data_IF_695597140905
#
_entry.id   IF_695597140905
#
_cell.length_a   1.000
_cell.length_b   1.000
_cell.length_c   1.000
_cell.angle_alpha   90.00
_cell.angle_beta   90.00
_cell.angle_gamma   90.00
#
_symmetry.space_group_name_H-M   'P 1'
#
loop_
_entity.id
_entity.type
_entity.pdbx_description
1 polymer ?
#
# COMPACT_ATOMS: atom_id res chain seq x y z
N UNK A 1 41.86 -5.38 13.20
CA UNK A 1 42.10 -4.95 11.74
C UNK A 1 41.58 -5.96 10.86
N UNK A 2 40.10 -6.37 10.80
CA UNK A 2 39.96 -7.07 9.67
C UNK A 2 39.01 -6.03 8.25
N UNK A 3 39.85 -5.81 7.49
CA UNK A 3 39.55 -5.28 6.53
C UNK A 3 38.90 -6.52 5.76
N UNK A 4 37.78 -6.95 5.68
CA UNK A 4 37.49 -7.92 4.49
C UNK A 4 36.77 -6.99 3.76
N UNK A 5 37.23 -6.78 2.52
CA UNK A 5 36.62 -6.16 1.52
C UNK A 5 35.40 -6.97 0.83
N UNK A 6 34.32 -7.38 1.50
CA UNK A 6 33.21 -7.93 0.83
C UNK A 6 32.59 -7.06 -0.76
N UNK A 7 33.60 -7.90 -1.16
CA UNK A 7 32.57 -7.63 -2.72
C UNK A 7 31.35 -7.79 -3.01
N UNK A 8 30.58 -7.10 -2.62
CA UNK A 8 29.13 -7.05 -2.83
C UNK A 8 28.31 -7.76 -4.01
N UNK A 9 28.33 -8.87 -4.43
CA UNK A 9 27.38 -8.97 -5.38
C UNK A 9 26.10 -8.41 -6.29
N UNK A 10 26.10 -8.05 -7.61
CA UNK A 10 24.30 -7.65 -7.44
C UNK A 10 23.61 -8.20 -6.84
N UNK A 11 22.70 -7.93 -5.76
CA UNK A 11 21.41 -8.25 -5.21
C UNK A 11 20.45 -9.02 -6.07
N UNK A 12 20.15 -10.43 -6.18
CA UNK A 12 19.20 -10.95 -6.84
C UNK A 12 17.84 -11.01 -5.89
N UNK A 13 16.60 -9.82 -6.65
CA UNK A 13 15.84 -9.46 -5.93
C UNK A 13 15.23 -10.47 -6.17
N UNK A 14 14.68 -11.85 -7.02
CA UNK A 14 14.04 -12.83 -7.43
C UNK A 14 14.40 -13.84 -5.99
N UNK A 15 15.54 -14.17 -5.49
CA UNK A 15 16.12 -15.21 -4.97
C UNK A 15 17.44 -14.53 -3.74
N UNK A 16 17.21 -13.27 -3.05
CA UNK A 16 17.86 -12.81 -1.76
C UNK A 16 18.92 -13.57 -1.01
N UNK A 17 18.59 -15.10 -1.23
CA UNK A 17 19.06 -16.00 -0.36
C UNK A 17 19.47 -17.39 -1.26
N UNK A 18 20.05 -18.18 -0.88
CA UNK A 18 20.56 -19.38 -1.38
C UNK A 18 20.62 -20.17 -0.11
N UNK A 19 20.03 -22.09 -0.42
CA UNK A 19 20.18 -22.50 0.77
C UNK A 19 21.43 -22.71 1.49
N UNK A 20 22.47 -22.30 1.11
CA UNK A 20 23.61 -22.19 1.71
C UNK A 20 23.86 -21.02 2.17
N UNK A 21 23.22 -19.65 1.80
CA UNK A 21 23.73 -18.28 2.73
C UNK A 21 23.23 -18.47 4.15
N UNK A 22 23.93 -17.63 4.26
CA UNK A 22 24.53 -17.49 6.18
C UNK A 22 23.46 -16.53 6.71
N UNK A 23 23.26 -16.69 8.09
CA UNK A 23 22.23 -15.93 8.69
C UNK A 23 22.42 -14.22 8.54
N UNK A 24 23.85 -13.69 8.16
CA UNK A 24 23.84 -12.43 8.03
C UNK A 24 23.99 -11.78 6.63
N UNK A 25 24.31 -12.84 5.40
CA UNK A 25 23.83 -12.60 4.22
C UNK A 25 22.29 -12.39 3.90
N UNK A 26 21.49 -13.15 4.68
CA UNK A 26 20.58 -13.22 4.25
C UNK A 26 19.45 -11.83 4.87
N UNK A 27 19.86 -11.61 6.30
CA UNK A 27 19.66 -9.81 7.02
C UNK A 27 20.09 -8.68 5.94
N UNK A 28 21.39 -9.52 5.44
CA UNK A 28 21.72 -7.80 4.83
C UNK A 28 20.91 -7.62 3.37
N UNK A 29 20.89 -9.21 2.83
CA UNK A 29 20.37 -8.82 1.16
C UNK A 29 18.77 -8.57 1.46
N UNK A 30 18.16 -8.84 2.31
CA UNK A 30 16.81 -8.35 3.11
C UNK A 30 16.75 -6.75 2.68
N UNK A 31 17.65 -6.46 4.00
CA UNK A 31 17.48 -4.85 4.40
C UNK A 31 17.74 -3.89 2.73
N UNK A 32 19.26 -4.38 2.08
CA UNK A 32 19.01 -3.50 0.84
C UNK A 32 18.22 -3.86 -0.15
N UNK A 33 17.53 -5.24 -0.66
CA UNK A 33 16.30 -4.99 -0.90
C UNK A 33 15.37 -3.92 -0.84
N UNK A 34 14.86 -3.61 0.40
CA UNK A 34 14.32 -2.84 0.80
C UNK A 34 14.42 -1.65 0.93
N UNK A 35 15.92 -1.25 1.29
CA UNK A 35 17.06 0.46 0.95
C UNK A 35 16.09 0.55 -0.31
N UNK A 36 17.02 -0.31 -1.16
CA UNK A 36 16.81 0.01 -3.04
C UNK A 36 15.80 -0.18 -3.27
N UNK A 37 14.33 -0.51 -2.55
CA UNK A 37 13.45 -0.44 -3.05
C UNK A 37 12.12 0.86 -3.15
N UNK A 38 12.64 0.98 -1.69
CA UNK A 38 12.47 2.56 -1.59
C UNK A 38 12.89 3.55 -2.35
N UNK A 39 14.27 3.73 -2.21
CA UNK A 39 15.18 4.68 -3.28
C UNK A 39 14.76 4.92 -4.50
N UNK A 40 14.41 3.38 -5.44
CA UNK A 40 13.93 3.14 -6.84
C UNK A 40 12.81 3.42 -6.65
N UNK A 41 11.51 3.40 -5.76
CA UNK A 41 10.21 4.14 -5.67
C UNK A 41 10.02 5.42 -5.80
N UNK A 42 10.89 6.09 -4.91
CA UNK A 42 11.00 7.82 -5.10
C UNK A 42 11.60 8.46 -6.01
N UNK A 43 12.10 7.65 -7.26
CA UNK A 43 12.49 7.89 -7.93
C UNK A 43 11.61 7.84 -9.51
N UNK A 44 10.39 7.24 -9.27
CA UNK A 44 9.76 6.53 -10.37
C UNK A 44 8.05 6.91 -9.74
N UNK A 45 7.79 7.75 -8.81
CA UNK A 45 6.71 7.89 -8.23
C UNK A 45 6.69 9.60 -8.86
N UNK A 46 5.81 9.48 -9.44
CA UNK A 46 5.32 10.86 -9.63
C UNK A 46 4.77 12.04 -8.75
N UNK A 47 4.64 12.65 -8.36
CA UNK A 47 4.40 13.08 -7.23
C UNK A 47 3.56 14.38 -7.65
N UNK A 48 3.13 14.55 -8.97
CA UNK A 48 2.00 15.77 -9.12
C UNK A 48 0.85 14.81 -9.00
N UNK A 49 1.36 13.04 -9.95
CA UNK A 49 0.15 12.41 -9.66
C UNK A 49 -0.10 11.35 -8.68
N UNK A 50 0.14 11.61 -7.48
CA UNK A 50 0.32 11.32 -5.98
C UNK A 50 -0.58 12.41 -5.38
N UNK A 51 -0.39 13.77 -5.71
CA UNK A 51 -0.88 14.80 -5.51
C UNK A 51 -2.56 14.65 -5.55
N UNK A 52 -2.24 14.08 -6.92
CA UNK A 52 -3.70 13.93 -7.83
C UNK A 52 -4.70 13.17 -7.03
N UNK A 53 -4.09 11.72 -6.56
CA UNK A 53 -4.37 10.76 -6.15
C UNK A 53 -5.18 11.28 -4.98
N UNK A 54 -4.40 11.30 -3.72
CA UNK A 54 -4.39 12.13 -2.75
C UNK A 54 -5.84 13.05 -2.70
N UNK A 55 -5.77 13.84 -3.76
CA UNK A 55 -7.37 14.95 -3.80
C UNK A 55 -8.47 13.82 -4.11
N UNK A 56 -8.27 13.21 -5.13
CA UNK A 56 -9.57 12.63 -5.30
C UNK A 56 -9.94 11.28 -4.08
N UNK A 57 -8.63 10.96 -3.64
CA UNK A 57 -9.41 10.09 -2.41
C UNK A 57 -10.13 10.96 -1.27
N UNK A 58 -9.47 12.08 -0.97
CA UNK A 58 -10.12 12.91 -0.22
C UNK A 58 -11.35 13.67 -0.24
N UNK A 59 -11.81 13.76 -1.65
CA UNK A 59 -13.04 14.01 -2.11
C UNK A 59 -14.11 13.19 -2.31
N UNK A 60 -13.35 11.76 -2.27
CA UNK A 60 -14.73 10.57 -2.05
C UNK A 60 -15.12 10.10 -1.24
N UNK A 61 -16.69 10.00 -1.93
CA UNK A 61 -17.40 9.69 -0.22
C UNK A 61 -17.09 8.15 0.15
N UNK A 62 -16.37 7.05 -0.65
CA UNK A 62 -16.16 5.75 -1.45
C UNK A 62 -15.15 5.46 -1.91
N UNK A 63 -13.96 4.31 -1.31
CA UNK A 63 -13.24 4.35 -2.11
C UNK A 63 -13.13 2.57 -2.41
N UNK A 64 -13.50 2.31 -3.36
CA UNK A 64 -13.37 1.20 -3.75
C UNK A 64 -12.28 0.74 -3.94
N UNK A 65 -11.78 -0.62 -3.32
CA UNK A 65 -10.57 -1.02 -3.79
C UNK A 65 -10.41 -2.36 -4.20
N UNK A 66 -9.36 -2.16 -5.34
CA UNK A 66 -9.43 -3.69 -5.68
C UNK A 66 -7.62 -5.01 -5.66
N UNK A 67 -8.11 -5.85 -5.55
CA UNK A 67 -6.49 -6.34 -5.41
C UNK A 67 -6.88 -7.97 -5.13
N UNK A 68 -6.26 -8.66 -6.24
CA UNK A 68 -5.80 -10.08 -5.72
C UNK A 68 -4.64 -10.64 -5.40
N UNK A 69 -4.02 -11.87 -5.23
CA UNK A 69 -2.93 -12.26 -4.73
C UNK A 69 -2.31 -11.70 -3.72
N UNK A 70 -0.93 -11.33 -3.77
CA UNK A 70 -0.23 -10.84 -2.88
C UNK A 70 -0.33 -9.14 -2.39
N UNK A 71 -1.29 -8.81 -3.58
CA UNK A 71 -1.68 -6.88 -3.58
C UNK A 71 -2.83 -7.28 -2.71
N UNK A 72 -3.44 -8.32 -2.29
CA UNK A 72 -4.44 -7.94 -1.62
C UNK A 72 -3.85 -7.57 0.10
N UNK A 73 -2.79 -7.91 0.48
CA UNK A 73 -2.09 -7.61 1.70
C UNK A 73 -2.26 -6.74 1.93
N UNK A 74 -1.21 -5.67 1.02
CA UNK A 74 -1.36 -4.28 0.75
C UNK A 74 -2.75 -3.83 0.49
N UNK A 75 -3.75 -4.02 -0.22
CA UNK A 75 -4.80 -3.12 0.35
C UNK A 75 -5.82 -3.72 1.42
N UNK A 76 -5.47 -4.60 2.36
CA UNK A 76 -5.70 -4.74 3.91
C UNK A 76 -4.99 -3.52 4.61
N UNK A 77 -4.07 -3.57 4.62
CA UNK A 77 -3.20 -2.53 5.07
C UNK A 77 -3.38 -0.82 4.94
N UNK A 78 -3.73 -0.49 3.51
CA UNK A 78 -4.63 0.52 2.65
C UNK A 78 -5.71 0.51 3.66
N UNK A 79 -6.94 -0.24 3.34
CA UNK A 79 -8.48 -0.01 3.83
C UNK A 79 -8.24 0.35 5.56
N UNK A 80 -6.91 -0.76 6.36
CA UNK A 80 -6.95 -0.27 7.92
C UNK A 80 -6.56 0.96 7.94
N UNK A 81 -5.48 1.85 7.52
CA UNK A 81 -5.34 3.11 7.60
C UNK A 81 -6.02 4.09 6.94
N UNK A 82 -7.07 3.95 6.40
CA UNK A 82 -7.80 4.88 5.69
C UNK A 82 -9.10 5.00 6.96
N UNK A 83 -9.70 4.28 8.00
CA UNK A 83 -9.70 4.21 9.12
C UNK A 83 -9.29 5.20 9.98
N UNK A 84 -8.04 5.52 10.38
CA UNK A 84 -7.61 6.85 10.90
C UNK A 84 -7.58 8.05 10.33
N UNK A 85 -8.26 8.38 9.25
CA UNK A 85 -8.57 9.72 8.52
C UNK A 85 -9.71 9.51 8.11
N UNK A 86 -10.67 8.95 8.20
CA UNK A 86 -12.22 9.07 8.44
C UNK A 86 -12.52 8.52 6.58
N UNK A 87 -11.59 7.78 6.33
CA UNK A 87 -12.24 7.26 4.36
C UNK A 87 -12.77 6.06 5.01
N UNK A 88 -13.97 5.62 4.05
CA UNK A 88 -14.32 4.81 4.05
C UNK A 88 -14.25 4.22 2.70
N UNK A 89 -13.49 2.22 2.94
CA UNK A 89 -13.25 1.56 1.74
C UNK A 89 -13.92 0.45 1.86
N UNK A 90 -14.40 0.23 0.59
CA UNK A 90 -15.27 -0.81 0.14
C UNK A 90 -14.41 -2.29 -1.02
N UNK A 91 -14.05 -3.16 0.53
CA UNK A 91 -12.81 -4.17 -0.03
C UNK A 91 -13.82 -5.54 -0.12
N UNK A 92 -13.75 -6.45 -1.05
CA UNK A 92 -14.32 -7.10 -1.12
C UNK A 92 -12.99 -8.57 -1.22
N UNK A 93 -12.97 -9.51 -0.02
CA UNK A 93 -12.15 -10.64 -0.71
C UNK A 93 -11.90 -11.59 -1.56
N UNK A 94 -13.28 -11.89 -2.00
CA UNK A 94 -13.77 -12.85 -2.85
C UNK A 94 -13.95 -11.80 -4.49
N UNK A 95 -12.86 -12.46 -5.21
CA UNK A 95 -12.44 -11.81 -6.79
C UNK A 95 -13.63 -11.47 -7.26
N UNK A 96 -15.14 -12.73 -7.34
CA UNK A 96 -16.48 -12.28 -8.34
C UNK A 96 -17.15 -11.78 -7.48
N UNK A 97 -16.68 -11.43 -6.00
CA UNK A 97 -17.27 -9.97 -5.08
C UNK A 97 -16.88 -8.96 -6.07
N UNK A 98 -15.67 -8.74 -6.27
CA UNK A 98 -14.96 -7.53 -6.42
C UNK A 98 -15.71 -6.69 -7.84
N UNK A 99 -15.82 -8.16 -8.84
CA UNK A 99 -16.29 -7.88 -10.30
C UNK A 99 -17.75 -7.35 -10.34
N UNK A 100 -18.23 -7.51 -9.08
CA UNK A 100 -19.72 -6.91 -8.96
C UNK A 100 -19.60 -5.71 -8.26
N UNK A 101 -18.61 -5.28 -7.11
CA UNK A 101 -18.83 -4.43 -7.09
C UNK A 101 -18.26 -3.10 -8.12
N UNK A 102 -17.51 -3.48 -8.66
CA UNK A 102 -17.04 -2.67 -9.81
C UNK A 102 -18.49 -2.32 -10.47
N UNK A 103 -19.26 -3.00 -10.89
CA UNK A 103 -20.86 -2.54 -11.22
C UNK A 103 -21.29 -1.62 -10.96
N UNK A 104 -20.92 -0.48 -9.49
CA UNK A 104 -21.34 0.35 -8.39
C UNK A 104 -20.71 1.00 -8.24
N UNK A 105 -19.15 1.05 -9.09
CA UNK A 105 -18.41 2.15 -8.88
C UNK A 105 -19.02 3.18 -9.91
N UNK A 106 -18.95 4.53 -9.94
CA UNK A 106 -19.39 6.04 -10.48
C UNK A 106 -18.63 6.51 -10.06
N UNK A 107 -18.51 7.76 -10.54
CA UNK A 107 -18.17 8.94 -10.65
C UNK A 107 -18.27 9.84 -9.33
N UNK A 108 -19.00 8.70 -8.07
CA UNK A 108 -19.11 9.81 -7.18
C UNK A 108 -17.84 8.85 -6.40
N UNK A 109 -17.68 7.54 -6.76
CA UNK A 109 -16.55 6.95 -6.10
C UNK A 109 -14.89 7.10 -6.99
N UNK A 110 -14.36 6.88 -6.01
CA UNK A 110 -12.81 6.53 -7.03
C UNK A 110 -12.70 5.18 -6.61
N UNK A 111 -12.05 3.94 -7.47
CA UNK A 111 -11.48 2.81 -7.41
C UNK A 111 -10.18 3.20 -7.12
N UNK A 112 -9.54 2.60 -6.33
CA UNK A 112 -8.10 2.27 -5.81
C UNK A 112 -7.88 0.59 -6.47
N UNK A 113 -6.92 0.67 -7.36
CA UNK A 113 -6.23 -0.62 -8.26
C UNK A 113 -5.30 -0.81 -7.26
N UNK A 114 -4.97 -2.44 -6.95
CA UNK A 114 -3.09 -2.69 -6.53
C UNK A 114 -2.94 -3.74 -7.41
N UNK A 115 -2.49 -3.84 -8.62
CA UNK A 115 -1.49 -4.66 -9.10
C UNK A 115 -0.17 -4.67 -9.62
N UNK A 116 0.95 -5.41 -8.81
CA UNK A 116 2.17 -5.40 -9.43
C UNK A 116 2.21 -5.50 -10.93
N UNK A 117 1.85 -6.74 -11.79
CA UNK A 117 1.75 -6.51 -12.45
C UNK A 117 1.07 -6.16 -14.06
N UNK A 118 0.31 -5.15 -13.17
CA UNK A 118 -1.04 -4.51 -13.94
C UNK A 118 -1.36 -5.63 -15.29
N UNK A 119 -1.45 -7.12 -15.29
CA UNK A 119 -1.80 -7.93 -16.60
C UNK A 119 -2.90 -8.61 -15.79
N UNK A 120 -3.14 -8.60 -14.45
CA UNK A 120 -4.06 -9.88 -13.76
C UNK A 120 -5.11 -9.73 -14.29
N UNK A 121 -5.65 -11.09 -14.43
CA UNK A 121 -6.98 -11.28 -15.30
C UNK A 121 -8.26 -11.07 -14.97
N UNK A 122 -8.58 -11.20 -13.19
CA UNK A 122 -9.36 -10.73 -12.58
C UNK A 122 -9.64 -9.38 -12.62
N UNK A 123 -8.48 -8.31 -12.90
CA UNK A 123 -8.39 -6.58 -13.24
C UNK A 123 -9.34 -6.13 -14.22
N UNK A 124 -9.41 -6.76 -15.75
CA UNK A 124 -9.74 -6.57 -16.45
C UNK A 124 -10.46 -6.64 -16.67
N UNK A 125 -11.56 -7.07 -16.30
CA UNK A 125 -13.10 -6.88 -16.45
C UNK A 125 -13.66 -5.94 -15.28
N UNK A 126 -12.98 -5.55 -14.03
CA UNK A 126 -12.75 -4.81 -13.24
C UNK A 126 -12.79 -3.35 -14.08
N UNK A 127 -11.71 -3.11 -14.33
CA UNK A 127 -11.55 -1.90 -15.26
C UNK A 127 -12.40 -1.09 -16.34
N UNK A 128 -12.86 -2.34 -17.06
CA UNK A 128 -13.54 -2.22 -18.07
C UNK A 128 -15.01 -0.97 -17.52
N UNK A 129 -15.58 -2.06 -16.85
CA UNK A 129 -16.66 -1.87 -16.29
C UNK A 129 -16.79 -0.80 -15.19
N UNK A 130 -15.63 -0.13 -14.69
CA UNK A 130 -15.20 0.99 -13.96
C UNK A 130 -15.53 2.45 -15.03
N UNK A 131 -14.77 2.11 -16.23
CA UNK A 131 -14.90 3.34 -17.45
C UNK A 131 -16.15 2.98 -18.54
N UNK A 132 -16.74 1.73 -18.44
CA UNK A 132 -18.01 2.08 -18.82
C UNK A 132 -19.03 3.27 -17.70
N UNK A 133 -19.02 3.11 -16.40
CA UNK A 133 -19.80 3.58 -15.28
C UNK A 133 -19.22 5.38 -15.13
N UNK A 134 -17.91 5.31 -15.92
CA UNK A 134 -17.39 7.08 -15.64
C UNK A 134 -16.03 6.87 -14.28
N UNK A 135 -16.41 5.97 -13.47
CA UNK A 135 -15.79 6.21 -12.37
C UNK A 135 -14.00 6.20 -12.56
N UNK A 136 -13.81 7.11 -11.68
CA UNK A 136 -11.83 7.52 -11.82
C UNK A 136 -11.08 6.25 -10.91
N UNK A 137 -10.32 6.20 -12.17
CA UNK A 137 -9.43 5.09 -11.20
C UNK A 137 -8.05 5.16 -11.02
N UNK A 138 -7.76 5.15 -10.26
CA UNK A 138 -6.29 5.10 -9.61
C UNK A 138 -5.39 4.05 -9.56
N UNK A 139 -4.49 3.72 -10.10
CA UNK A 139 -3.16 1.94 -9.84
C UNK A 139 -2.19 2.54 -9.43
N UNK A 140 -1.85 1.59 -8.08
CA UNK A 140 -0.50 0.93 -8.04
C UNK A 140 0.15 -0.17 -8.71
N UNK A 141 1.47 -0.08 -9.72
CA UNK A 141 1.67 -0.53 -10.59
C UNK A 141 2.95 -0.29 -10.99
N UNK A 142 3.45 -1.66 -11.07
CA UNK A 142 5.02 -1.26 -11.62
C UNK A 142 5.28 -0.76 -12.93
N UNK A 143 6.23 -0.22 -13.39
CA UNK A 143 6.70 0.41 -14.40
C UNK A 143 6.56 0.15 -15.66
N UNK A 144 6.45 -1.74 -15.78
CA UNK A 144 5.66 -2.80 -16.83
C UNK A 144 5.10 -1.62 -18.09
N UNK A 145 4.87 -1.96 -19.00
CA UNK A 145 4.06 -1.42 -19.92
C UNK A 145 2.73 -2.51 -19.78
N UNK A 146 1.49 -2.23 -19.09
CA UNK A 146 0.70 -3.11 -18.78
C UNK A 146 -0.24 -2.34 -19.28
N UNK A 147 -1.51 -3.39 -18.87
CA UNK A 147 -3.20 -2.96 -19.53
C UNK A 147 -3.48 -1.98 -18.59
N UNK A 148 -3.62 -2.30 -17.20
CA UNK A 148 -4.07 -1.44 -16.07
C UNK A 148 -2.82 -0.12 -16.54
N UNK A 149 -1.93 0.22 -16.75
CA UNK A 149 -1.33 1.00 -16.99
C UNK A 149 -1.97 2.27 -18.10
N UNK A 150 -2.30 1.81 -18.94
CA UNK A 150 -2.65 2.27 -20.15
C UNK A 150 -4.53 2.70 -20.02
N UNK A 151 -4.95 1.57 -19.26
CA UNK A 151 -6.11 2.16 -18.93
C UNK A 151 -6.65 2.91 -17.61
N UNK A 152 -5.95 3.59 -16.77
CA UNK A 152 -6.06 4.08 -15.36
C UNK A 152 -5.83 5.57 -15.91
N UNK A 153 -6.27 6.41 -15.16
CA UNK A 153 -7.03 7.87 -14.80
C UNK A 153 -5.53 8.75 -14.37
N UNK A 154 -5.05 7.60 -13.14
CA UNK A 154 -3.79 8.44 -12.34
C UNK A 154 -3.23 7.02 -12.16
N UNK A 155 -1.70 6.85 -12.20
CA UNK A 155 -0.70 6.23 -12.13
C UNK A 155 0.33 6.49 -11.16
N UNK A 156 -0.25 5.38 -9.73
CA UNK A 156 1.12 5.70 -9.17
C UNK A 156 2.39 4.16 -8.84
N UNK A 157 3.17 4.57 -9.94
CA UNK A 157 4.12 4.08 -9.94
C UNK A 157 4.71 3.34 -9.06
N UNK A 158 4.92 2.36 -8.86
CA UNK A 158 6.22 1.44 -8.02
C UNK A 158 7.45 0.93 -8.45
N UNK A 159 8.85 1.19 -7.77
CA UNK A 159 9.44 0.16 -8.34
C UNK A 159 9.50 -1.30 -7.44
N UNK A 160 9.90 -2.14 -8.88
CA UNK A 160 9.94 -3.70 -8.68
C UNK A 160 11.44 -4.01 -9.47
N UNK A 161 11.83 -4.94 -8.97
CA UNK A 161 12.89 -5.50 -9.82
C UNK A 161 12.63 -7.08 -9.59
N UNK A 162 11.18 -7.36 -9.06
CA UNK A 162 11.16 -9.09 -8.87
C UNK A 162 10.45 -9.35 -10.52
N UNK A 163 10.70 -10.20 -10.86
CA UNK A 163 10.00 -11.64 -11.75
C UNK A 163 8.97 -11.98 -11.32
N UNK A 164 7.90 -11.82 -12.14
CA UNK A 164 6.68 -12.40 -11.31
C UNK A 164 6.92 -13.91 -11.71
N UNK A 165 7.33 -14.68 -12.29
CA UNK A 165 7.83 -16.31 -12.04
C UNK A 165 8.91 -16.77 -11.38
N UNK A 166 9.43 -16.00 -11.45
CA UNK A 166 11.12 -16.83 -11.35
C UNK A 166 11.23 -16.28 -9.24
N UNK A 167 10.77 -15.81 -8.91
CA UNK A 167 10.67 -15.10 -7.24
C UNK A 167 9.92 -16.08 -6.74
N UNK A 168 11.34 -16.34 -5.47
CA UNK A 168 10.71 -16.91 -4.25
C UNK A 168 10.16 -16.61 -3.15
N UNK A 169 9.70 -15.37 -3.11
CA UNK A 169 8.76 -14.58 -2.12
C UNK A 169 8.50 -12.99 -2.69
N UNK A 170 7.41 -12.41 -2.55
CA UNK A 170 7.42 -10.47 -2.49
C UNK A 170 8.18 -10.08 -1.74
N UNK A 171 9.03 -9.53 -1.73
CA UNK A 171 9.76 -8.18 -1.31
C UNK A 171 9.81 -7.06 -1.71
N UNK A 172 10.42 -6.89 -2.76
CA UNK A 172 10.41 -5.90 -3.44
C UNK A 172 8.81 -4.89 -3.85
N UNK A 173 8.14 -5.63 -4.60
CA UNK A 173 6.72 -5.10 -5.09
C UNK A 173 5.76 -5.30 -3.79
N UNK A 174 5.75 -5.82 -2.71
CA UNK A 174 5.27 -5.36 -1.20
C UNK A 174 5.38 -4.25 -0.92
N UNK A 175 7.27 -4.11 -0.21
CA UNK A 175 7.69 -2.50 -0.06
C UNK A 175 7.27 -1.63 -0.95
N UNK A 176 7.18 -1.74 -1.97
CA UNK A 176 7.16 -0.34 -3.08
C UNK A 176 5.74 0.27 -2.56
N UNK A 177 4.27 -0.92 -2.73
CA UNK A 177 3.15 -0.62 -2.60
C UNK A 177 3.00 -0.14 -1.06
N UNK A 178 3.71 -1.11 0.13
CA UNK A 178 3.50 -0.88 1.32
C UNK A 178 3.93 0.91 1.38
N UNK A 179 5.05 1.20 1.03
CA UNK A 179 5.15 2.85 0.84
C UNK A 179 4.49 3.72 0.54
N UNK A 180 4.14 3.76 -1.00
CA UNK A 180 3.09 4.02 -1.43
C UNK A 180 1.55 4.52 -0.83
N UNK A 181 1.27 3.91 -0.51
CA UNK A 181 0.50 3.84 0.86
C UNK A 181 0.34 4.41 1.95
N UNK A 182 1.47 4.42 2.69
CA UNK A 182 2.09 5.24 3.69
C UNK A 182 2.15 6.75 3.19
N UNK A 183 2.58 6.95 2.05
CA UNK A 183 2.82 8.41 1.72
C UNK A 183 1.13 8.74 1.19
N UNK A 184 0.21 8.23 0.79
CA UNK A 184 -1.00 8.71 0.51
C UNK A 184 -1.62 9.16 1.69
N UNK A 185 -1.61 7.99 3.06
CA UNK A 185 -2.27 7.95 4.25
C UNK A 185 -1.56 9.45 4.89
N UNK A 186 -0.02 9.70 4.74
CA UNK A 186 0.70 10.71 5.69
C UNK A 186 0.03 12.04 4.95
N UNK A 187 -0.17 12.08 3.56
CA UNK A 187 -0.59 13.51 2.73
C UNK A 187 -2.24 13.52 3.05
N UNK A 188 -2.91 12.82 3.49
CA UNK A 188 -4.49 12.63 3.67
C UNK A 188 -4.14 13.47 5.47
N UNK A 189 -3.75 12.96 6.35
CA UNK A 189 -3.26 12.65 7.28
C UNK A 189 -3.07 14.08 7.60
N UNK A 190 -2.13 14.71 6.93
CA UNK A 190 -1.46 16.15 7.16
C UNK A 190 -2.59 17.34 6.72
N UNK A 191 -3.35 16.67 5.71
CA UNK A 191 -5.02 17.71 5.73
C UNK A 191 -5.62 18.32 6.44
N UNK A 192 -5.91 17.40 7.50
CA UNK A 192 -6.58 17.43 9.25
C UNK A 192 -5.56 17.13 9.96
N UNK A 193 -4.58 17.48 10.05
CA UNK A 193 -3.74 17.31 10.96
C UNK A 193 -3.81 17.19 12.74
N UNK A 194 -4.01 18.25 12.87
CA UNK A 194 -4.69 18.37 14.19
C UNK A 194 -5.87 18.23 14.59
N UNK A 195 -7.10 17.71 13.73
CA UNK A 195 -8.28 17.42 14.32
C UNK A 195 -8.01 15.44 14.03
N UNK A 196 -7.23 15.07 13.63
CA UNK A 196 -6.75 13.33 13.41
C UNK A 196 -6.11 13.10 14.72
N UNK A 197 -5.19 13.60 14.69
CA UNK A 197 -4.26 13.83 16.05
C UNK A 197 -5.29 13.56 16.94
N UNK A 198 -5.88 14.98 17.57
CA UNK A 198 -7.00 14.42 19.16
C UNK A 198 -7.61 13.53 18.72
N UNK A 199 -8.04 13.25 17.98
CA UNK A 199 -9.21 11.81 17.51
C UNK A 199 -8.06 10.54 18.19
N UNK A 200 -7.02 10.44 17.23
CA UNK A 200 -6.14 9.11 17.38
C UNK A 200 -5.86 9.30 19.03
N UNK A 201 -5.62 10.07 19.48
CA UNK A 201 -5.02 10.72 20.89
C UNK A 201 -6.18 9.99 22.20
N UNK A 202 -7.08 10.64 21.83
CA UNK A 202 -8.20 10.29 22.83
C UNK A 202 -8.84 8.89 22.56
N UNK A 203 -8.69 7.95 21.51
CA UNK A 203 -9.08 6.75 20.92
C UNK A 203 -8.03 5.87 22.18
N UNK A 204 -7.00 6.68 21.97
CA UNK A 204 -5.64 5.80 22.83
C UNK A 204 -5.94 5.93 24.38
N UNK A 205 -6.44 6.68 24.32
CA UNK A 205 -6.71 6.77 26.15
C UNK A 205 -7.84 6.51 26.24
N UNK A 206 -8.45 6.02 25.77
CA UNK A 206 -10.42 5.11 26.07
C UNK A 206 -9.91 3.96 26.45
N UNK A 207 -8.78 3.36 25.55
CA UNK A 207 -8.83 1.56 25.62
C UNK A 207 -7.21 1.48 26.15
N UNK A 208 -6.99 2.54 26.87
CA UNK A 208 -5.61 2.53 27.75
C UNK A 208 -5.97 2.09 29.34
N UNK A 209 -6.40 0.58 29.50
CA UNK A 209 -6.99 0.50 31.09
C UNK A 209 -5.79 0.69 32.25
N UNK A 210 -4.85 0.75 31.91
CA UNK A 210 -3.40 2.08 32.77
C UNK A 210 -4.18 2.16 33.66
N UNK A 211 -4.82 3.78 33.13
CA UNK A 211 -5.52 4.64 33.41
C UNK A 211 -6.24 4.28 34.25
N UNK A 212 -6.71 3.56 34.40
CA UNK A 212 -8.34 3.48 35.42
C UNK A 212 -7.55 2.47 36.91
N UNK A 213 -6.44 1.99 36.97
CA UNK A 213 -5.96 1.74 37.84
C UNK A 213 -5.05 2.56 38.67
N UNK A 214 -4.77 3.70 38.21
CA UNK A 214 -3.72 4.73 38.95
C UNK A 214 -4.71 6.01 39.30
N UNK A 215 -6.35 5.71 39.38
CA UNK A 215 -7.47 6.90 39.79
C UNK A 215 -7.92 5.92 41.16
N UNK A 216 -8.12 4.78 41.08
CA UNK A 216 -8.68 3.66 42.14
C UNK A 216 -7.49 4.23 43.31
N UNK A 217 -6.45 4.45 43.21
CA UNK A 217 -5.22 3.96 44.34
C UNK A 217 -5.20 5.88 44.91
N UNK A 218 -5.61 7.11 44.11
CA UNK A 218 -5.67 8.15 45.10
C UNK A 218 -6.75 8.27 45.97
N UNK A 219 -8.08 7.41 46.14
CA UNK A 219 -9.36 7.71 46.97
C UNK A 219 -9.05 6.90 47.98
N UNK A 220 -8.34 5.88 48.59
CA UNK A 220 -7.76 5.42 49.71
C UNK A 220 -6.95 5.96 50.43
N UNK A 221 -6.80 7.34 51.06
CA UNK A 221 -5.90 8.33 51.86
C UNK A 221 -7.06 9.33 52.88
N UNK A 222 -8.07 8.82 53.44
CA UNK A 222 -8.48 10.18 53.95
C UNK A 222 -8.66 8.89 55.70
#
# INVERSE_FOLDING_TARGET
EITQSQTFSTINFNKPFLQDSSRNEICHNVGEIYKQTIEGTNQVLDMNELEKAVDYIDKANIIDLFAVGDSFLSALMFEHKMTYVNKLVNLKIIPTEQTQQALYTTKNSVALIISYSGQTNEIKPIVERIKINGGTIIAITSLNDSYLRKKVDICLTMCSKENIINKIGTFSSKISSDYIIDLIYSLLFKKNYQELLIKKVSMNLDWDERRNESTHEKGKGE
#
